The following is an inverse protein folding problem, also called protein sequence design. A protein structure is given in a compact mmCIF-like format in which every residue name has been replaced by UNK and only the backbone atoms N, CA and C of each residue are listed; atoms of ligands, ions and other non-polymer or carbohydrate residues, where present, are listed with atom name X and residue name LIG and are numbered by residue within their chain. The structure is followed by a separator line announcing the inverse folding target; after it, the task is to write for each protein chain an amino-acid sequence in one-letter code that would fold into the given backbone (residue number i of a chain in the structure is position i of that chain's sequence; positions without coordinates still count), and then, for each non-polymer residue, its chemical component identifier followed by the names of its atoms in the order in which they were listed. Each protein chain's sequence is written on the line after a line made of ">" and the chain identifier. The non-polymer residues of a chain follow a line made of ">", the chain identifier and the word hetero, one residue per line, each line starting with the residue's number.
data_IF_799136237918
#
_entry.id   IF_799136237918
#
_cell.length_a   1.000
_cell.length_b   1.000
_cell.length_c   1.000
_cell.angle_alpha   90.00
_cell.angle_beta   90.00
_cell.angle_gamma   90.00
#
_symmetry.space_group_name_H-M   'P 1'
#
loop_
_entity.id
_entity.type
_entity.pdbx_description
1 polymer ?
#
# COMPACT_ATOMS: atom_id res chain seq x y z
N UNK A 1 2.19 -61.89 -28.82
CA UNK A 1 2.10 -61.62 -30.47
C UNK A 1 0.98 -60.62 -29.76
N UNK A 2 1.33 -58.98 -30.00
CA UNK A 2 1.28 -57.61 -29.66
C UNK A 2 -0.13 -57.58 -28.81
N UNK A 3 1.15 -57.03 -27.90
CA UNK A 3 0.10 -55.55 -26.96
C UNK A 3 -0.65 -54.59 -27.37
N UNK A 4 -1.52 -54.04 -27.83
CA UNK A 4 -1.99 -52.64 -28.60
C UNK A 4 -2.01 -51.75 -27.41
N UNK A 5 -0.96 -50.65 -27.50
CA UNK A 5 -0.74 -49.46 -26.69
C UNK A 5 -1.36 -48.81 -27.37
N UNK A 6 -2.27 -47.93 -26.94
CA UNK A 6 -3.52 -46.72 -26.60
C UNK A 6 -2.65 -45.84 -26.69
N UNK A 7 -2.03 -45.16 -27.43
CA UNK A 7 -1.34 -43.85 -26.73
C UNK A 7 -2.51 -42.65 -26.93
N UNK A 8 -2.93 -42.26 -26.21
CA UNK A 8 -3.70 -40.80 -26.06
C UNK A 8 -2.73 -39.91 -26.13
N UNK A 9 -2.69 -39.45 -27.66
CA UNK A 9 -1.68 -37.81 -27.36
C UNK A 9 -2.77 -36.73 -26.78
N UNK A 10 -2.58 -36.93 -25.64
CA UNK A 10 -3.56 -35.67 -24.49
C UNK A 10 -2.16 -34.12 -24.95
N UNK A 11 -2.88 -33.81 -26.23
CA UNK A 11 -1.64 -32.76 -26.41
C UNK A 11 -2.26 -31.37 -25.42
N UNK A 12 -1.60 -31.44 -24.42
CA UNK A 12 -1.25 -30.59 -23.25
C UNK A 12 -0.82 -29.39 -24.27
N UNK A 13 -2.17 -28.84 -24.45
CA UNK A 13 -1.68 -27.10 -24.39
C UNK A 13 -1.41 -26.98 -23.19
N UNK A 14 -0.23 -26.84 -22.59
CA UNK A 14 0.58 -25.80 -22.18
C UNK A 14 0.63 -24.66 -22.49
N UNK A 15 -0.69 -23.83 -21.26
CA UNK A 15 -0.62 -22.37 -20.73
C UNK A 15 0.90 -22.16 -21.00
N UNK A 16 1.75 -21.81 -21.80
CA UNK A 16 2.49 -20.75 -21.49
C UNK A 16 1.95 -19.37 -20.70
N UNK A 17 1.69 -19.18 -19.55
CA UNK A 17 1.15 -18.17 -19.10
C UNK A 17 2.03 -16.83 -19.38
N UNK A 18 1.06 -15.50 -19.93
CA UNK A 18 2.66 -14.46 -20.25
C UNK A 18 3.35 -14.11 -18.80
N UNK A 19 4.55 -14.80 -18.36
CA UNK A 19 5.06 -14.19 -17.19
C UNK A 19 5.03 -12.36 -17.50
N UNK A 20 4.16 -11.50 -17.15
CA UNK A 20 4.13 -10.28 -16.58
C UNK A 20 5.58 -9.31 -16.24
N UNK A 21 6.80 -10.34 -17.30
CA UNK A 21 7.86 -10.09 -17.14
C UNK A 21 8.04 -8.21 -18.03
N UNK A 22 7.18 -7.44 -17.03
CA UNK A 22 7.12 -5.65 -18.03
C UNK A 22 7.97 -5.47 -16.83
N UNK A 23 8.90 -4.96 -17.40
CA UNK A 23 9.98 -4.11 -17.22
C UNK A 23 9.14 -3.07 -16.44
N UNK A 24 9.34 -2.49 -15.49
CA UNK A 24 8.29 -1.52 -14.78
C UNK A 24 9.34 0.07 -14.89
N UNK A 25 8.48 0.79 -15.28
CA UNK A 25 8.95 1.95 -15.40
C UNK A 25 10.26 2.47 -14.94
N UNK A 26 11.36 2.90 -15.40
CA UNK A 26 12.00 3.37 -14.45
C UNK A 26 12.02 4.73 -13.56
N UNK A 27 12.85 4.82 -12.12
CA UNK A 27 12.72 6.21 -11.71
C UNK A 27 11.52 6.11 -10.56
N UNK A 28 10.75 5.19 -10.97
CA UNK A 28 9.21 5.37 -9.80
C UNK A 28 9.45 4.11 -9.12
N UNK A 29 10.43 3.63 -8.75
CA UNK A 29 10.57 2.20 -7.36
C UNK A 29 11.04 3.80 -6.62
N UNK A 30 10.10 4.38 -5.82
CA UNK A 30 9.89 5.02 -4.43
C UNK A 30 9.07 4.83 -3.09
N UNK A 31 9.48 5.37 -2.37
CA UNK A 31 8.52 5.06 -1.07
C UNK A 31 7.13 5.92 -1.43
N UNK A 32 6.93 7.31 -2.14
CA UNK A 32 6.55 8.47 -2.38
C UNK A 32 6.78 8.77 -3.80
N UNK A 33 5.28 8.87 -4.78
CA UNK A 33 5.54 9.71 -6.01
C UNK A 33 4.94 11.11 -5.97
N UNK A 34 5.68 12.08 -6.44
CA UNK A 34 5.48 13.38 -6.66
C UNK A 34 5.51 13.85 -7.82
N UNK A 35 4.73 14.89 -8.33
CA UNK A 35 4.46 15.38 -9.92
C UNK A 35 5.69 15.68 -10.36
N UNK A 36 7.04 15.70 -9.99
CA UNK A 36 8.49 16.22 -10.35
C UNK A 36 8.78 14.84 -10.90
N UNK A 37 8.42 13.40 -10.05
CA UNK A 37 8.86 12.12 -10.46
C UNK A 37 8.09 11.66 -11.96
N UNK A 38 7.03 12.46 -12.14
CA UNK A 38 5.78 11.86 -13.30
C UNK A 38 5.96 12.79 -14.24
N UNK A 39 6.72 13.96 -14.13
CA UNK A 39 7.03 14.73 -15.57
C UNK A 39 7.85 14.18 -16.66
N UNK A 40 8.41 14.02 -16.30
CA UNK A 40 9.81 13.26 -17.67
C UNK A 40 8.82 11.94 -18.62
N UNK A 41 7.67 11.34 -17.68
CA UNK A 41 7.08 10.32 -18.07
C UNK A 41 6.05 10.97 -18.45
N UNK A 42 4.99 11.99 -18.36
CA UNK A 42 4.29 12.67 -18.68
C UNK A 42 4.34 13.41 -20.09
N UNK A 43 5.64 14.11 -20.08
CA UNK A 43 6.46 14.77 -21.63
C UNK A 43 6.06 13.51 -22.65
N UNK A 44 7.68 12.68 -21.91
CA UNK A 44 7.15 11.63 -23.17
C UNK A 44 5.91 10.74 -23.39
N UNK A 45 4.85 10.80 -22.74
CA UNK A 45 3.67 10.73 -23.31
C UNK A 45 2.90 11.00 -24.33
N UNK A 46 3.12 12.58 -23.69
CA UNK A 46 2.57 13.71 -24.81
C UNK A 46 3.35 13.96 -26.29
N UNK A 47 4.10 13.46 -26.69
CA UNK A 47 5.26 12.90 -27.82
C UNK A 47 4.24 11.69 -28.83
N UNK A 48 3.79 11.24 -27.67
CA UNK A 48 3.01 9.63 -28.21
C UNK A 48 2.04 9.62 -29.02
N UNK A 49 1.61 9.91 -30.35
CA UNK A 49 0.63 9.48 -31.28
C UNK A 49 -0.37 8.84 -30.78
N UNK A 50 0.14 7.70 -30.04
CA UNK A 50 -1.29 6.44 -29.51
C UNK A 50 -2.04 7.33 -28.05
N UNK A 51 -1.40 8.57 -27.63
CA UNK A 51 -2.44 9.07 -26.53
C UNK A 51 -2.44 10.54 -26.91
N UNK A 52 -3.49 10.96 -26.32
CA UNK A 52 -4.06 12.23 -26.31
C UNK A 52 -4.05 12.48 -24.57
N UNK A 53 -2.63 13.93 -24.08
CA UNK A 53 -2.78 14.06 -23.19
C UNK A 53 -3.62 15.50 -23.03
N UNK A 54 -3.82 15.54 -21.87
CA UNK A 54 -4.79 16.89 -22.00
C UNK A 54 -4.72 17.47 -20.03
N UNK A 55 -4.54 18.51 -20.13
CA UNK A 55 -4.60 19.55 -18.67
C UNK A 55 -6.12 19.22 -18.21
N UNK A 56 -6.77 18.64 -17.52
CA UNK A 56 -8.09 18.43 -17.34
C UNK A 56 -8.53 19.43 -15.53
N UNK A 57 -7.58 20.02 -15.57
CA UNK A 57 -7.28 20.70 -14.06
C UNK A 57 -6.37 21.17 -13.16
N UNK A 58 -6.18 21.78 -12.14
CA UNK A 58 -5.07 22.31 -11.17
C UNK A 58 -5.28 22.12 -9.92
N UNK A 59 -4.56 21.58 -9.04
CA UNK A 59 -4.41 21.47 -7.89
C UNK A 59 -4.17 23.09 -6.96
N UNK A 60 -4.87 23.10 -5.40
CA UNK A 60 -4.55 23.74 -5.00
C UNK A 60 -3.89 25.01 -4.93
N UNK A 61 -2.60 24.53 -4.83
CA UNK A 61 -1.42 25.13 -5.36
C UNK A 61 -0.93 25.56 -6.76
N UNK A 62 -1.78 25.17 -7.39
CA UNK A 62 -1.47 25.49 -9.18
C UNK A 62 -1.00 24.46 -9.52
N UNK A 63 -0.51 22.81 -9.37
CA UNK A 63 0.21 21.98 -9.81
C UNK A 63 -0.87 21.62 -10.98
N UNK A 64 -0.28 21.28 -12.38
CA UNK A 64 -1.54 20.37 -12.81
C UNK A 64 -1.75 19.16 -13.08
N UNK A 65 -3.16 18.85 -13.50
CA UNK A 65 -3.66 17.68 -13.33
C UNK A 65 -4.11 17.10 -15.02
N UNK A 66 -3.48 15.68 -15.34
CA UNK A 66 -3.65 15.78 -16.45
C UNK A 66 -4.21 14.47 -16.71
N UNK A 67 -5.23 14.36 -17.92
CA UNK A 67 -5.33 12.95 -18.21
C UNK A 67 -5.22 12.59 -19.44
N UNK A 68 -4.54 11.20 -19.31
CA UNK A 68 -3.93 10.42 -20.39
C UNK A 68 -5.12 9.72 -21.32
N UNK A 69 -5.37 9.46 -22.37
CA UNK A 69 -6.23 9.15 -23.41
C UNK A 69 -5.84 8.32 -24.42
N UNK A 70 -6.64 7.15 -24.52
CA UNK A 70 -6.40 6.12 -25.93
C UNK A 70 -7.69 4.86 -25.78
N UNK A 71 -7.52 4.72 -27.19
CA UNK A 71 -8.81 3.95 -27.30
C UNK A 71 -10.09 4.48 -28.03
N UNK A 72 -11.03 4.63 -28.95
CA UNK A 72 -12.58 5.31 -29.14
C UNK A 72 -13.04 4.40 -29.59
N UNK A 73 -13.06 2.86 -28.49
CA UNK A 73 -14.80 2.17 -28.19
C UNK A 73 -15.81 3.01 -27.81
N UNK A 74 -17.00 1.72 -27.13
CA UNK A 74 -18.00 2.75 -27.14
C UNK A 74 -18.08 2.73 -25.26
N UNK A 75 -17.39 1.21 -24.91
CA UNK A 75 -17.43 1.22 -23.66
C UNK A 75 -16.26 2.05 -22.96
N UNK A 76 -16.60 2.72 -21.44
CA UNK A 76 -15.74 4.24 -21.56
C UNK A 76 -15.03 3.42 -19.80
N UNK A 77 -13.92 3.22 -19.59
CA UNK A 77 -12.93 3.39 -19.07
C UNK A 77 -12.57 4.22 -18.23
N UNK A 78 -12.52 4.94 -16.81
CA UNK A 78 -11.88 5.91 -16.19
C UNK A 78 -11.32 5.11 -15.19
N UNK A 79 -9.82 5.95 -15.15
CA UNK A 79 -8.74 4.67 -14.11
C UNK A 79 -7.90 6.60 -13.50
N UNK A 80 -8.55 6.43 -11.98
CA UNK A 80 -7.65 7.56 -10.97
C UNK A 80 -7.06 7.33 -9.83
N UNK A 81 -5.61 7.44 -9.87
CA UNK A 81 -5.17 7.37 -8.86
C UNK A 81 -4.69 8.62 -7.81
N UNK A 82 -4.22 8.24 -6.32
CA UNK A 82 -3.49 9.23 -5.74
C UNK A 82 -4.11 10.65 -5.47
N UNK A 83 -5.49 10.14 -4.92
CA UNK A 83 -6.03 11.54 -4.42
C UNK A 83 -6.15 11.66 -3.02
N UNK A 84 -5.67 10.39 -2.06
CA UNK A 84 -4.65 11.04 -1.27
C UNK A 84 -3.22 10.71 -1.64
N UNK A 85 -2.57 12.12 -0.79
CA UNK A 85 -0.86 12.24 -1.23
C UNK A 85 -0.11 11.28 -1.10
N UNK A 86 0.01 10.28 0.05
CA UNK A 86 0.56 9.07 0.52
C UNK A 86 -0.11 7.89 0.12
N UNK A 87 -0.76 7.59 -1.08
CA UNK A 87 -1.16 6.29 -1.50
C UNK A 87 -0.26 6.51 -3.17
N UNK A 88 1.40 6.66 -3.46
CA UNK A 88 1.61 6.67 -4.43
C UNK A 88 1.31 5.25 -5.29
N UNK A 89 1.36 3.82 -4.68
CA UNK A 89 1.73 2.95 -5.65
C UNK A 89 0.89 2.71 -7.12
N UNK A 90 -0.58 3.63 -6.77
CA UNK A 90 -0.99 3.07 -8.50
C UNK A 90 -0.59 4.10 -9.68
N UNK A 91 0.35 5.47 -9.00
CA UNK A 91 0.80 6.25 -10.30
C UNK A 91 1.46 5.91 -11.22
N UNK A 92 2.76 5.05 -10.69
CA UNK A 92 3.24 4.14 -11.33
C UNK A 92 2.89 2.91 -11.77
N UNK A 93 1.79 2.37 -11.34
CA UNK A 93 1.56 1.60 -12.43
C UNK A 93 0.63 1.73 -13.42
N UNK A 94 0.03 3.23 -13.69
CA UNK A 94 -0.69 3.27 -14.48
C UNK A 94 0.31 3.67 -15.42
N UNK A 95 1.68 4.46 -15.34
CA UNK A 95 2.74 4.67 -16.23
C UNK A 95 3.33 3.30 -17.06
N UNK A 96 3.33 1.97 -16.27
CA UNK A 96 3.52 0.91 -16.24
C UNK A 96 2.65 0.18 -17.39
N UNK A 97 1.26 0.26 -17.33
CA UNK A 97 0.13 0.37 -17.78
C UNK A 97 0.04 0.89 -19.29
N UNK A 98 0.64 2.35 -19.78
CA UNK A 98 0.76 2.65 -20.35
C UNK A 98 2.23 2.49 -21.30
N UNK A 99 3.11 2.39 -20.92
CA UNK A 99 4.46 1.60 -21.34
C UNK A 99 4.13 -0.05 -22.14
N UNK A 100 3.20 -0.62 -21.48
CA UNK A 100 2.67 -1.90 -22.09
C UNK A 100 2.11 -1.53 -23.21
N UNK A 101 0.93 -0.68 -23.42
CA UNK A 101 0.25 -0.56 -24.38
C UNK A 101 1.07 0.32 -25.54
N UNK A 102 2.51 1.51 -25.60
CA UNK A 102 3.48 1.14 -26.25
C UNK A 102 3.95 -0.12 -26.85
N UNK A 103 4.25 -0.94 -25.71
CA UNK A 103 5.51 -2.10 -25.73
C UNK A 103 4.49 -3.30 -27.09
N UNK A 104 3.55 -3.29 -27.06
CA UNK A 104 2.69 -4.23 -27.42
C UNK A 104 1.40 -3.62 -28.37
N UNK A 105 1.73 -2.88 -29.28
CA UNK A 105 0.78 -2.34 -30.25
C UNK A 105 -0.70 -3.60 -30.71
N UNK A 106 0.00 -5.23 -30.66
CA UNK A 106 -1.29 -5.91 -31.31
C UNK A 106 -2.37 -5.92 -29.93
N UNK A 107 -1.62 -5.77 -29.05
CA UNK A 107 -2.83 -6.49 -27.81
C UNK A 107 -3.64 -5.06 -27.82
N UNK A 108 -2.93 -3.53 -27.75
CA UNK A 108 -3.76 -2.92 -27.88
C UNK A 108 -4.79 -2.70 -28.87
N UNK A 109 -4.46 -2.54 -29.70
CA UNK A 109 -5.37 -2.76 -31.15
C UNK A 109 -6.21 -3.81 -30.71
N UNK A 110 -6.55 -4.96 -30.04
CA UNK A 110 -7.74 -6.11 -29.66
C UNK A 110 -8.55 -5.19 -29.34
N UNK A 111 -8.50 -4.24 -28.50
CA UNK A 111 -9.32 -3.47 -27.48
C UNK A 111 -9.46 -1.73 -27.82
N UNK A 112 -8.53 -1.09 -28.46
CA UNK A 112 -9.03 0.18 -28.76
C UNK A 112 -10.01 0.41 -29.31
N UNK A 113 -10.77 -0.41 -30.36
CA UNK A 113 -12.05 -0.27 -30.98
C UNK A 113 -13.42 -0.28 -30.20
N UNK A 114 -13.18 -1.03 -28.80
CA UNK A 114 -14.25 -1.41 -28.45
C UNK A 114 -14.19 -0.60 -26.77
N UNK A 115 -12.84 -0.10 -26.40
CA UNK A 115 -13.05 0.48 -24.86
C UNK A 115 -12.59 2.08 -25.32
N UNK A 116 -12.94 3.32 -24.64
CA UNK A 116 -12.22 4.39 -24.57
C UNK A 116 -11.63 4.24 -23.01
N UNK A 117 -9.94 4.32 -23.11
CA UNK A 117 -9.57 4.28 -22.09
C UNK A 117 -9.03 5.76 -21.35
N UNK A 118 -9.50 6.17 -20.03
CA UNK A 118 -9.26 7.73 -19.46
C UNK A 118 -8.28 7.17 -18.39
N UNK A 119 -7.14 8.13 -18.36
CA UNK A 119 -6.62 7.48 -17.20
C UNK A 119 -6.18 8.98 -16.35
N UNK A 120 -6.20 8.89 -14.88
CA UNK A 120 -5.82 10.89 -14.14
C UNK A 120 -4.40 9.71 -13.24
N UNK A 121 -3.34 10.21 -13.68
CA UNK A 121 -1.94 9.30 -13.01
C UNK A 121 -1.85 9.75 -11.42
N UNK A 122 -2.30 11.32 -11.19
CA UNK A 122 -2.20 11.89 -9.98
C UNK A 122 -3.42 12.96 -10.04
N UNK A 123 -4.35 13.09 -8.96
CA UNK A 123 -5.25 13.55 -8.73
C UNK A 123 -4.92 14.89 -7.71
N UNK A 124 -4.32 14.13 -7.12
CA UNK A 124 -3.55 15.08 -5.56
C UNK A 124 -1.99 14.74 -5.69
N UNK A 125 -2.08 16.36 -6.35
CA UNK A 125 -0.26 16.70 -6.54
C UNK A 125 0.40 17.36 -5.27
N UNK A 126 -0.79 18.04 -4.74
CA UNK A 126 -0.24 18.84 -3.59
C UNK A 126 -0.06 18.30 -2.49
N UNK A 127 -0.79 17.02 -1.96
CA UNK A 127 -0.79 15.90 -1.07
C UNK A 127 0.54 15.12 -1.48
N UNK A 128 0.65 14.63 -2.60
CA UNK A 128 2.21 13.87 -3.09
C UNK A 128 3.30 14.33 -2.72
N UNK A 129 3.22 16.16 -3.23
CA UNK A 129 4.55 16.52 -2.38
C UNK A 129 4.38 16.83 -1.01
N UNK A 130 3.74 17.13 -0.23
CA UNK A 130 3.69 17.03 0.93
C UNK A 130 3.68 14.91 1.80
N UNK A 131 3.45 14.11 1.23
CA UNK A 131 3.91 13.20 1.37
C UNK A 131 2.34 12.72 2.64
N UNK A 132 1.30 13.25 2.02
CA UNK A 132 0.07 13.37 3.22
C UNK A 132 -1.07 13.10 2.56
N UNK A 133 -2.18 12.33 3.16
CA UNK A 133 -3.25 11.64 2.67
C UNK A 133 -4.07 13.26 1.60
N UNK A 134 -4.02 14.16 2.80
CA UNK A 134 -4.89 15.46 2.57
C UNK A 134 -4.45 16.38 1.38
N UNK A 135 -5.09 17.15 1.02
CA UNK A 135 -5.00 18.17 0.02
C UNK A 135 -4.04 19.18 0.35
N UNK A 136 -3.60 20.49 0.01
CA UNK A 136 -3.16 21.36 0.55
C UNK A 136 -3.45 22.67 1.28
N UNK A 137 -5.62 22.38 0.99
CA UNK A 137 -6.35 22.64 2.12
C UNK A 137 -6.53 22.49 3.28
N UNK A 138 -5.82 21.13 3.43
CA UNK A 138 -6.22 20.26 4.59
C UNK A 138 -7.20 19.49 4.43
N UNK A 139 -8.23 19.36 3.46
CA UNK A 139 -9.03 18.66 3.21
C UNK A 139 -8.97 17.47 2.70
N UNK A 140 -10.07 16.08 3.13
CA UNK A 140 -9.66 14.56 2.52
C UNK A 140 -10.60 14.57 0.99
N UNK A 141 -9.60 14.44 -0.31
CA UNK A 141 -10.58 15.09 -1.24
C UNK A 141 -11.87 13.78 -1.82
N UNK A 142 -11.13 12.14 -1.10
CA UNK A 142 -12.25 11.63 -1.18
C UNK A 142 -13.41 11.65 0.44
N UNK A 143 -13.30 12.60 0.93
CA UNK A 143 -14.43 12.85 1.59
C UNK A 143 -15.29 14.42 1.26
N UNK A 144 -15.13 14.70 -0.06
CA UNK A 144 -15.49 16.01 -0.74
C UNK A 144 -16.47 15.87 -2.00
N UNK A 145 -16.81 14.92 -2.18
CA UNK A 145 -17.54 14.26 -3.72
C UNK A 145 -19.26 14.82 -3.66
N UNK A 146 -19.03 15.88 -2.42
CA UNK A 146 -20.89 16.27 -2.78
C UNK A 146 -20.69 17.31 -2.62
N UNK A 147 -20.00 17.97 -2.08
CA UNK A 147 -19.45 19.96 -1.71
C UNK A 147 -18.10 20.47 -2.67
N UNK A 148 -17.84 19.67 -3.44
CA UNK A 148 -16.78 19.55 -4.11
C UNK A 148 -15.94 21.30 -3.39
N UNK A 149 -15.46 21.00 -2.45
CA UNK A 149 -14.76 22.42 -1.97
C UNK A 149 -13.45 22.13 -2.85
N UNK A 150 -12.59 21.28 -2.79
CA UNK A 150 -11.43 20.84 -3.31
C UNK A 150 -11.05 21.11 -4.92
N UNK A 151 -10.40 21.76 -5.30
CA UNK A 151 -10.19 21.80 -7.19
C UNK A 151 -10.17 20.18 -7.29
N UNK A 152 -8.95 19.37 -6.82
CA UNK A 152 -8.98 18.16 -7.49
C UNK A 152 -10.41 17.49 -7.33
N UNK A 153 -11.22 17.38 -6.14
CA UNK A 153 -12.58 16.89 -5.96
C UNK A 153 -13.53 17.55 -7.45
N UNK A 154 -14.07 18.65 -7.77
CA UNK A 154 -14.20 19.31 -8.71
C UNK A 154 -13.52 18.65 -10.20
N UNK A 155 -12.24 18.86 -10.43
CA UNK A 155 -11.92 18.45 -11.71
C UNK A 155 -12.23 16.39 -11.96
N UNK A 156 -12.20 15.75 -10.74
CA UNK A 156 -12.46 14.27 -10.67
C UNK A 156 -14.46 14.27 -10.84
N UNK A 157 -14.98 15.00 -10.40
CA UNK A 157 -16.55 15.03 -11.01
C UNK A 157 -16.95 15.52 -12.01
N UNK A 158 -16.14 16.76 -12.60
CA UNK A 158 -16.02 16.85 -14.30
C UNK A 158 -15.71 16.07 -14.90
N UNK A 159 -14.53 15.54 -15.37
CA UNK A 159 -14.29 14.53 -15.70
C UNK A 159 -15.37 13.29 -15.91
N UNK A 160 -15.48 12.79 -14.24
CA UNK A 160 -16.69 11.98 -14.12
C UNK A 160 -18.21 11.98 -14.79
N UNK A 161 -18.37 13.65 -14.93
CA UNK A 161 -19.97 14.05 -15.83
C UNK A 161 -19.51 13.66 -17.27
N UNK A 162 -18.19 14.24 -17.59
CA UNK A 162 -17.72 14.78 -19.19
C UNK A 162 -17.83 13.85 -19.60
N UNK A 163 -16.89 12.49 -19.11
CA UNK A 163 -16.66 11.35 -19.80
C UNK A 163 -18.18 10.44 -19.90
N UNK A 164 -18.48 9.87 -18.91
CA UNK A 164 -19.61 9.02 -18.36
C UNK A 164 -18.76 7.64 -18.69
N UNK A 165 -18.12 7.60 -17.61
CA UNK A 165 -17.63 5.77 -17.49
C UNK A 165 -18.54 4.98 -17.29
N UNK A 166 -18.91 4.00 -18.02
CA UNK A 166 -19.43 2.46 -17.82
C UNK A 166 -18.51 2.06 -16.46
N UNK A 167 -16.96 2.28 -15.81
CA UNK A 167 -16.46 1.44 -15.47
C UNK A 167 -15.30 2.20 -15.11
N UNK A 168 -15.45 1.93 -13.25
CA UNK A 168 -14.30 3.06 -12.62
C UNK A 168 -13.62 2.87 -12.02
N UNK A 169 -11.86 2.52 -12.09
CA UNK A 169 -11.30 1.70 -11.23
C UNK A 169 -10.55 3.29 -10.16
N UNK A 170 -10.94 2.92 -9.15
CA UNK A 170 -10.64 4.17 -7.99
C UNK A 170 -9.32 3.09 -7.29
N UNK A 171 -8.48 3.49 -7.86
CA UNK A 171 -6.73 3.18 -6.60
C UNK A 171 -6.18 3.82 -6.36
N UNK A 172 -5.93 3.00 -4.91
CA UNK A 172 -5.63 3.58 -3.72
C UNK A 172 -4.20 2.68 -2.98
N UNK A 173 -4.01 3.36 -1.93
CA UNK A 173 -2.99 2.20 -0.52
C UNK A 173 -3.63 2.26 0.71
N UNK A 174 -3.74 1.31 0.97
CA UNK A 174 -4.13 0.92 2.00
C UNK A 174 -2.76 0.65 3.27
N UNK A 175 -3.06 1.26 4.51
CA UNK A 175 -2.19 0.82 5.72
C UNK A 175 -1.40 -0.77 5.66
N UNK A 176 -0.25 -0.57 5.77
CA UNK A 176 0.70 -2.05 5.82
C UNK A 176 -0.03 -2.85 7.47
N UNK A 177 -0.99 -2.26 7.93
CA UNK A 177 -1.13 -3.33 9.12
C UNK A 177 -2.35 -4.10 9.03
N UNK A 178 -3.01 -3.78 7.91
CA UNK A 178 -4.06 -4.87 6.85
C UNK A 178 -3.86 -6.31 6.82
N UNK A 179 -4.54 -7.18 7.51
CA UNK A 179 -4.50 -8.79 7.65
C UNK A 179 -5.59 -9.14 6.56
N UNK A 180 -4.95 -10.27 6.00
CA UNK A 180 -6.15 -11.15 5.16
C UNK A 180 -6.91 -11.86 6.10
N UNK A 181 -8.03 -11.41 6.72
CA UNK A 181 -8.89 -12.24 7.95
C UNK A 181 -8.28 -12.33 9.03
N UNK A 182 -7.91 -13.36 9.69
CA UNK A 182 -6.72 -14.03 10.41
C UNK A 182 -6.27 -14.56 10.03
N UNK A 183 -5.37 -14.34 9.01
CA UNK A 183 -4.56 -15.58 8.43
C UNK A 183 -3.12 -15.84 8.36
N UNK A 184 -2.67 -14.34 9.39
CA UNK A 184 -0.63 -14.16 9.44
C UNK A 184 -0.73 -13.77 8.36
N UNK A 185 -1.49 -13.33 7.09
CA UNK A 185 -0.69 -12.29 5.70
C UNK A 185 -1.44 -11.39 5.87
N UNK A 186 -0.37 -10.75 4.92
CA UNK A 186 -0.41 -9.08 4.89
C UNK A 186 -1.66 -9.26 3.49
N UNK A 187 -2.70 -7.91 3.81
CA UNK A 187 -3.99 -7.83 2.70
C UNK A 187 -2.59 -6.90 1.47
N UNK A 188 -1.91 -7.37 0.54
CA UNK A 188 -1.28 -6.77 -0.37
C UNK A 188 -2.16 -6.45 -1.39
N UNK A 189 -3.35 -6.43 -1.69
CA UNK A 189 -3.94 -5.93 -2.52
C UNK A 189 -5.25 -6.52 -1.88
N UNK A 190 -6.49 -5.13 -1.89
CA UNK A 190 -7.48 -5.77 -1.65
C UNK A 190 -8.68 -5.19 -2.45
N UNK A 191 -9.96 -5.75 -2.43
CA UNK A 191 -11.08 -5.28 -3.43
C UNK A 191 -12.29 -5.20 -2.91
N UNK A 192 -13.07 -3.98 -3.59
CA UNK A 192 -14.24 -3.82 -3.19
C UNK A 192 -15.39 -3.04 -4.92
N UNK A 193 -16.55 -3.58 -4.73
CA UNK A 193 -17.06 -2.74 -5.72
C UNK A 193 -18.25 -1.78 -4.57
N UNK A 194 -17.90 -0.83 -4.56
CA UNK A 194 -18.28 0.28 -3.37
C UNK A 194 -20.46 0.09 -3.20
N UNK A 195 -20.49 0.63 -2.22
CA UNK A 195 -22.15 0.56 -2.24
C UNK A 195 -22.65 2.24 -2.68
N UNK A 196 -23.88 1.30 -3.56
CA UNK A 196 -24.24 3.15 -3.49
C UNK A 196 -25.79 3.50 -3.04
N UNK A 197 -25.93 2.83 -1.68
CA UNK A 197 -26.56 3.14 -0.69
C UNK A 197 -26.60 2.27 0.41
N UNK A 198 -26.76 3.09 1.55
CA UNK A 198 -27.02 1.95 2.92
C UNK A 198 -27.36 0.94 2.46
N UNK A 199 -28.90 0.34 1.70
CA UNK A 199 -28.89 -0.91 2.05
C UNK A 199 -27.72 -1.89 1.45
N UNK A 200 -26.93 -1.46 0.63
CA UNK A 200 -25.56 -2.17 -0.07
C UNK A 200 -26.61 -3.13 -0.95
N UNK A 201 -27.36 -2.49 -1.63
CA UNK A 201 -28.39 -3.22 -2.88
C UNK A 201 -27.39 -3.68 -4.03
N UNK A 202 -27.74 -4.60 -4.57
CA UNK A 202 -27.06 -5.15 -6.00
C UNK A 202 -27.62 -4.76 -7.11
N UNK A 203 -27.52 -3.58 -8.18
CA UNK A 203 -28.07 -3.16 -9.10
C UNK A 203 -27.28 -4.15 -10.13
N UNK A 204 -27.39 -3.90 -11.79
CA UNK A 204 -26.88 -4.56 -12.66
C UNK A 204 -25.46 -3.84 -12.69
N UNK A 205 -24.98 -2.68 -12.30
CA UNK A 205 -23.47 -1.59 -12.19
C UNK A 205 -23.04 -2.33 -11.13
N UNK A 206 -23.15 -2.58 -9.63
CA UNK A 206 -22.46 -2.99 -9.20
C UNK A 206 -22.57 -4.69 -9.43
N UNK A 207 -23.14 -5.65 -9.60
CA UNK A 207 -23.09 -6.26 -10.06
C UNK A 207 -21.68 -6.85 -11.07
N UNK A 208 -21.56 -5.83 -11.74
CA UNK A 208 -21.04 -5.92 -12.97
C UNK A 208 -19.54 -5.43 -12.43
N UNK A 209 -19.21 -4.41 -11.72
CA UNK A 209 -18.27 -4.33 -10.49
C UNK A 209 -17.70 -5.50 -9.99
N UNK A 210 -18.97 -6.05 -9.38
CA UNK A 210 -18.55 -7.38 -8.37
C UNK A 210 -17.56 -8.79 -9.86
N UNK A 211 -18.24 -8.76 -10.78
CA UNK A 211 -18.12 -9.61 -11.59
C UNK A 211 -16.78 -9.49 -12.55
N UNK A 212 -16.49 -8.24 -12.55
CA UNK A 212 -14.85 -7.52 -12.72
C UNK A 212 -14.13 -7.89 -11.77
N UNK A 213 -14.37 -7.72 -10.28
CA UNK A 213 -13.61 -8.36 -9.05
C UNK A 213 -13.02 -9.60 -9.21
N UNK A 214 -14.30 -10.16 -9.35
CA UNK A 214 -13.84 -12.16 -9.34
C UNK A 214 -13.00 -12.49 -10.57
N UNK A 215 -13.09 -11.53 -11.92
CA UNK A 215 -11.81 -11.85 -12.74
C UNK A 215 -10.62 -11.46 -12.42
N UNK A 216 -10.72 -10.25 -11.64
CA UNK A 216 -9.10 -9.39 -11.38
C UNK A 216 -8.57 -10.59 -9.82
N UNK A 217 -9.47 -11.32 -9.31
CA UNK A 217 -8.78 -11.95 -7.94
C UNK A 217 -8.17 -13.30 -8.81
N UNK A 218 -9.05 -13.83 -9.49
CA UNK A 218 -7.70 -14.98 -10.29
C UNK A 218 -6.57 -14.26 -10.72
N UNK A 219 -6.15 -13.07 -10.78
CA UNK A 219 -5.01 -12.41 -10.79
C UNK A 219 -3.89 -12.42 -9.63
N UNK A 220 -4.96 -12.05 -8.93
CA UNK A 220 -4.70 -11.97 -7.48
C UNK A 220 -3.79 -13.27 -6.63
N UNK A 221 -5.05 -14.01 -6.67
CA UNK A 221 -4.84 -15.62 -6.09
C UNK A 221 -4.07 -16.20 -6.61
N UNK A 222 -3.20 -15.91 -8.16
CA UNK A 222 -2.07 -16.56 -9.14
C UNK A 222 -0.58 -16.08 -8.60
N UNK A 223 -0.62 -14.50 -8.33
CA UNK A 223 0.63 -13.92 -8.04
C UNK A 223 0.96 -13.67 -6.71
N UNK A 224 -0.32 -13.51 -6.10
CA UNK A 224 0.27 -13.21 -4.51
C UNK A 224 -0.35 -14.14 -3.74
N UNK A 225 -0.82 -15.50 -3.56
CA UNK A 225 -1.54 -16.56 -3.03
C UNK A 225 -1.95 -16.12 -1.69
N UNK A 226 -2.91 -15.99 -1.12
CA UNK A 226 -3.34 -15.60 0.52
C UNK A 226 -3.08 -14.40 0.81
N UNK A 227 -2.94 -13.27 0.01
CA UNK A 227 -2.93 -11.88 -0.13
C UNK A 227 -3.55 -10.96 -0.45
N UNK A 228 -4.97 -11.85 -0.78
CA UNK A 228 -6.38 -10.90 -1.69
C UNK A 228 -6.94 -10.55 -0.57
N UNK A 229 -7.34 -9.40 -0.22
CA UNK A 229 -8.72 -8.85 0.90
C UNK A 229 -9.81 -7.74 0.52
N UNK A 230 -10.63 -8.20 0.92
CA UNK A 230 -11.52 -7.36 0.99
C UNK A 230 -11.88 -6.39 1.77
N UNK A 231 -12.22 -5.37 1.09
CA UNK A 231 -12.15 -4.16 1.72
C UNK A 231 -13.35 -3.24 2.42
N UNK A 232 -13.83 -3.02 3.06
CA UNK A 232 -15.27 -2.65 4.27
C UNK A 232 -16.11 -2.07 3.09
N UNK A 233 -17.35 -2.45 2.53
CA UNK A 233 -18.77 -2.21 1.84
C UNK A 233 -19.53 -1.20 2.97
N UNK A 234 -19.08 -0.34 4.04
CA UNK A 234 -20.36 0.62 4.79
C UNK A 234 -19.81 1.65 3.74
N UNK A 235 -21.52 1.90 3.32
CA UNK A 235 -22.08 2.97 2.37
C UNK A 235 -20.82 4.23 2.86
N UNK A 236 -20.02 4.84 2.38
CA UNK A 236 -19.40 6.56 2.55
C UNK A 236 -20.38 7.00 1.66
N UNK A 237 -21.22 8.07 2.33
CA UNK A 237 -22.10 9.06 1.46
C UNK A 237 -21.54 9.72 0.62
N UNK A 238 -19.93 10.65 1.56
CA UNK A 238 -18.94 11.66 0.86
C UNK A 238 -18.00 11.04 0.12
N UNK A 239 -17.99 9.52 0.00
CA UNK A 239 -16.73 9.01 -0.83
C UNK A 239 -16.81 9.28 -2.47
N UNK A 240 -15.87 9.33 -2.98
CA UNK A 240 -15.64 9.50 -4.66
C UNK A 240 -16.58 8.04 -5.46
N UNK A 241 -16.10 6.89 -4.61
CA UNK A 241 -16.28 5.58 -5.11
C UNK A 241 -17.98 5.41 -4.89
N UNK A 242 -18.36 5.33 -3.84
CA UNK A 242 -19.96 5.22 -3.81
C UNK A 242 -20.61 6.46 -4.54
N UNK A 243 -20.09 7.69 -4.21
CA UNK A 243 -21.03 8.60 -5.23
C UNK A 243 -20.81 8.62 -6.85
N UNK A 244 -19.70 7.56 -7.36
CA UNK A 244 -19.64 7.31 -9.02
C UNK A 244 -20.47 6.11 -8.94
N UNK A 245 -20.74 5.18 -8.08
CA UNK A 245 -21.77 4.04 -7.96
C UNK A 245 -22.71 4.65 -8.09
N UNK A 246 -23.32 5.75 -7.51
CA UNK A 246 -24.43 6.35 -6.96
C UNK A 246 -24.78 7.10 -8.39
N UNK A 247 -24.20 7.55 -9.21
CA UNK A 247 -24.03 7.75 -11.03
C UNK A 247 -24.30 6.51 -11.80
N UNK A 248 -24.13 5.50 -11.47
CA UNK A 248 -24.62 4.71 -12.43
C UNK A 248 -23.51 4.03 -12.84
N UNK A 249 -22.12 4.14 -12.08
CA UNK A 249 -20.88 3.72 -13.14
C UNK A 249 -20.13 2.35 -11.98
N UNK A 250 -19.97 1.85 -12.98
CA UNK A 250 -19.38 0.31 -12.16
C UNK A 250 -17.82 0.65 -11.62
N UNK A 251 -18.31 1.33 -10.43
CA UNK A 251 -16.96 1.34 -10.06
C UNK A 251 -15.90 0.27 -9.49
N UNK A 252 -14.97 0.05 -8.98
CA UNK A 252 -13.85 -0.84 -8.28
C UNK A 252 -12.86 -0.44 -7.98
N UNK A 253 -13.33 -0.75 -6.47
CA UNK A 253 -12.05 -0.15 -5.51
C UNK A 253 -10.60 -1.69 -5.75
N UNK A 254 -9.59 -0.82 -5.58
CA UNK A 254 -7.99 -1.61 -5.70
C UNK A 254 -6.83 -1.06 -4.72
N UNK A 255 -7.22 -1.64 -3.50
CA UNK A 255 -6.34 -1.12 -2.29
C UNK A 255 -4.86 -1.86 -2.22
N UNK A 256 -3.72 -0.75 -2.29
CA UNK A 256 -2.92 -1.72 -2.08
C UNK A 256 -1.81 -1.22 -1.09
N UNK A 257 -1.71 -2.95 -0.29
CA UNK A 257 -0.94 -2.76 0.68
C UNK A 257 0.07 -3.04 0.81
N UNK A 258 0.80 -3.63 2.41
CA UNK A 258 2.11 -4.37 2.04
C UNK A 258 2.26 -5.90 1.98
N UNK A 259 3.77 -5.94 1.23
CA UNK A 259 4.22 -7.14 0.77
C UNK A 259 5.24 -7.28 1.84
N UNK A 260 5.47 -8.41 2.31
CA UNK A 260 7.32 -8.74 3.06
C UNK A 260 8.14 -8.67 2.60
N UNK A 261 8.88 -7.89 3.02
CA UNK A 261 10.61 -7.14 2.07
C UNK A 261 10.49 -6.58 0.70
N UNK A 262 9.03 -5.74 0.98
CA UNK A 262 8.86 -4.60 -0.42
C UNK A 262 8.31 -3.42 0.36
N UNK A 263 9.06 -2.48 0.72
CA UNK A 263 9.41 -1.44 1.60
C UNK A 263 8.40 -0.64 0.69
N UNK A 264 9.00 -0.11 -0.54
CA UNK A 264 7.73 0.72 -2.11
C UNK A 264 6.88 -0.22 -2.39
N UNK A 265 6.01 -1.58 -1.88
CA UNK A 265 5.29 -1.29 -2.48
C UNK A 265 5.30 -2.19 -4.11
N UNK A 266 6.27 -2.43 -4.21
CA UNK A 266 6.83 -2.89 -6.14
C UNK A 266 5.86 -4.37 -6.20
N UNK A 267 5.40 -5.06 -5.73
CA UNK A 267 4.72 -6.23 -5.36
C UNK A 267 3.21 -6.21 -5.76
N UNK A 268 2.75 -5.10 -5.00
CA UNK A 268 1.44 -4.50 -5.13
C UNK A 268 1.50 -3.84 -6.76
N UNK A 269 2.12 -2.72 -6.84
CA UNK A 269 2.25 -2.24 -8.24
C UNK A 269 2.22 -3.34 -9.54
N UNK A 270 3.09 -4.29 -9.18
CA UNK A 270 3.14 -5.67 -10.37
C UNK A 270 1.86 -6.24 -10.88
N UNK A 271 0.84 -6.58 -9.78
CA UNK A 271 -0.11 -7.00 -9.09
C UNK A 271 -0.96 -5.80 -9.64
N UNK A 272 -1.41 -5.04 -9.19
CA UNK A 272 -1.72 -3.52 -10.30
C UNK A 272 -2.08 -3.73 -11.48
N UNK A 273 -1.04 -3.68 -12.46
CA UNK A 273 -1.03 -3.86 -13.47
C UNK A 273 -0.99 -4.60 -14.19
N UNK A 274 -1.31 -6.26 -14.13
CA UNK A 274 -1.53 -7.46 -14.17
C UNK A 274 -3.44 -7.34 -14.38
N UNK A 275 -3.72 -7.34 -13.02
CA UNK A 275 -5.24 -6.67 -12.95
C UNK A 275 -5.56 -5.75 -13.65
N UNK A 276 -4.92 -4.48 -13.86
CA UNK A 276 -5.61 -3.55 -15.15
C UNK A 276 -5.72 -4.37 -16.86
N UNK A 277 -4.86 -4.67 -16.81
CA UNK A 277 -4.46 -5.55 -18.35
C UNK A 277 -5.74 -6.31 -18.36
N UNK A 278 -6.06 -7.62 -16.94
CA UNK A 278 -6.44 -8.45 -17.33
C UNK A 278 -8.15 -8.35 -17.39
N UNK A 279 -8.51 -7.15 -16.64
CA UNK A 279 -9.44 -5.92 -16.28
C UNK A 279 -9.95 -5.45 -18.11
N UNK A 280 -9.15 -5.13 -18.87
CA UNK A 280 -9.36 -4.05 -19.91
C UNK A 280 -9.65 -5.61 -21.11
N UNK A 281 -8.68 -6.44 -21.05
CA UNK A 281 -8.71 -7.60 -21.95
C UNK A 281 -10.82 -8.40 -21.12
N UNK A 282 -10.90 -8.52 -20.18
CA UNK A 282 -12.62 -8.63 -19.80
C UNK A 282 -13.27 -7.86 -20.44
N UNK A 283 -13.28 -6.50 -20.07
CA UNK A 283 -13.85 -5.61 -20.68
C UNK A 283 -14.47 -5.75 -22.05
N UNK A 284 -13.25 -5.96 -22.52
CA UNK A 284 -12.84 -5.70 -24.48
C UNK A 284 -13.74 -7.33 -24.94
N UNK A 285 -13.42 -8.28 -24.38
CA UNK A 285 -14.28 -9.97 -24.54
C UNK A 285 -15.69 -9.90 -24.01
N UNK A 286 -16.16 -9.41 -23.12
CA UNK A 286 -17.15 -9.54 -22.45
C UNK A 286 -17.29 -10.62 -21.41
N UNK A 287 -16.22 -11.19 -20.88
CA UNK A 287 -15.84 -12.96 -20.40
C UNK A 287 -16.64 -12.43 -18.77
N UNK A 288 -16.20 -11.29 -18.19
CA UNK A 288 -16.56 -11.14 -17.02
C UNK A 288 -18.37 -10.90 -16.70
N UNK A 289 -19.38 -11.09 -18.12
CA UNK A 289 -20.39 -11.83 -18.07
C UNK A 289 -20.56 -13.04 -17.58
N UNK A 290 -19.49 -14.15 -17.77
CA UNK A 290 -19.68 -15.47 -17.31
C UNK A 290 -19.61 -15.70 -15.98
N UNK A 291 -18.80 -14.97 -15.27
CA UNK A 291 -18.40 -14.83 -13.98
C UNK A 291 -19.45 -14.56 -13.11
N UNK A 292 -19.54 -15.54 -11.96
CA UNK A 292 -20.34 -15.12 -11.06
C UNK A 292 -19.78 -14.71 -9.74
N UNK A 293 -20.96 -14.65 -8.58
CA UNK A 293 -20.41 -13.42 -7.87
C UNK A 293 -19.85 -14.62 -6.57
N UNK A 294 -19.04 -15.39 -6.72
CA UNK A 294 -19.10 -16.54 -5.74
C UNK A 294 -17.49 -16.13 -5.57
N UNK A 295 -16.40 -15.95 -6.71
CA UNK A 295 -15.25 -15.45 -6.31
C UNK A 295 -15.23 -13.93 -5.68
N UNK A 296 -16.15 -12.81 -5.90
CA UNK A 296 -16.17 -11.81 -4.99
C UNK A 296 -16.57 -11.96 -3.64
N UNK A 297 -17.24 -12.86 -3.36
CA UNK A 297 -17.71 -12.89 -2.14
C UNK A 297 -16.83 -14.01 -0.91
N UNK A 298 -16.02 -14.17 -2.33
CA UNK A 298 -15.11 -15.28 -0.94
C UNK A 298 -13.51 -14.76 -1.15
N UNK A 299 -14.31 -13.61 -1.49
CA UNK A 299 -12.32 -12.68 -0.86
C UNK A 299 -12.74 -12.53 0.83
N UNK A 300 -11.24 -12.95 1.46
CA UNK A 300 -11.68 -12.40 3.05
C UNK A 300 -11.78 -11.06 3.49
N UNK A 301 -12.58 -10.59 4.71
CA UNK A 301 -12.53 -9.50 4.41
C UNK A 301 -11.32 -8.95 5.37
N UNK A 302 -10.68 -8.25 5.63
CA UNK A 302 -9.52 -7.46 5.59
C UNK A 302 -10.00 -7.12 7.46
N UNK A 303 -8.83 -7.66 8.44
CA UNK A 303 -8.67 -6.91 9.66
C UNK A 303 -7.43 -5.81 9.32
N UNK A 304 -7.75 -4.54 9.81
CA UNK A 304 -7.04 -3.00 10.12
C UNK A 304 -6.43 -3.46 11.18
N UNK A 305 -5.41 -2.72 11.79
CA UNK A 305 -4.52 -2.68 12.60
C UNK A 305 -4.20 -3.80 13.83
N UNK A 306 -3.77 -4.95 12.50
CA UNK A 306 -3.62 -6.41 12.67
C UNK A 306 -1.89 -6.81 13.25
N UNK A 307 -1.19 -6.32 11.94
CA UNK A 307 0.11 -5.89 11.77
C UNK A 307 0.37 -5.67 13.08
N UNK A 308 1.81 -5.85 13.39
CA UNK A 308 2.86 -5.27 13.90
C UNK A 308 3.82 -5.20 13.25
N UNK A 309 5.14 -4.06 13.34
CA UNK A 309 6.76 -4.01 12.67
C UNK A 309 7.35 -5.27 13.37
N UNK A 310 7.23 -4.99 14.45
CA UNK A 310 8.41 -6.07 15.01
C UNK A 310 7.20 -6.55 16.32
N UNK A 311 7.47 -7.74 17.11
CA UNK A 311 7.07 -8.26 18.38
C UNK A 311 8.38 -9.14 18.79
N UNK A 312 8.44 -8.30 20.06
CA UNK A 312 9.52 -8.97 21.48
C UNK A 312 8.21 -10.09 21.65
N UNK A 313 8.65 -10.68 21.91
CA UNK A 313 8.06 -12.70 22.32
C UNK A 313 8.73 -12.54 23.64
N UNK A 314 8.01 -13.09 24.86
CA UNK A 314 7.65 -13.87 26.17
C UNK A 314 9.36 -12.61 27.12
N UNK A 315 9.00 -11.45 27.03
CA UNK A 315 10.00 -10.54 27.38
C UNK A 315 9.35 -10.83 29.18
N UNK A 316 10.60 -10.92 29.81
CA UNK A 316 10.70 -10.66 31.30
C UNK A 316 10.72 -9.28 31.57
N UNK A 317 9.69 -8.98 32.50
CA UNK A 317 10.00 -7.47 33.47
C UNK A 317 10.09 -7.49 34.63
N UNK A 318 10.74 -7.18 35.12
CA UNK A 318 11.07 -6.91 36.87
C UNK A 318 10.49 -5.40 37.02
N UNK A 319 9.98 -5.11 38.42
CA UNK A 319 9.66 -4.24 38.44
C UNK A 319 9.15 -4.23 40.20
N UNK A 320 10.01 -3.67 40.84
CA UNK A 320 10.28 -3.83 42.08
C UNK A 320 10.43 -5.60 42.68
N UNK A 321 9.24 -5.69 43.71
CA UNK A 321 9.00 -7.41 43.69
C UNK A 321 8.29 -7.96 42.80
N UNK A 322 7.82 -7.33 41.78
CA UNK A 322 7.00 -8.03 40.82
C UNK A 322 7.73 -8.57 39.39
N UNK A 323 7.64 -10.01 39.12
CA UNK A 323 8.76 -10.43 37.92
C UNK A 323 6.83 -10.92 36.92
N UNK A 324 7.13 -10.58 35.69
CA UNK A 324 6.18 -11.29 34.94
C UNK A 324 6.65 -11.28 33.45
N UNK A 325 6.05 -12.18 32.38
CA UNK A 325 6.58 -12.15 31.20
C UNK A 325 5.02 -11.95 30.14
N UNK A 326 5.74 -10.58 29.22
CA UNK A 326 4.69 -10.29 28.27
C UNK A 326 5.64 -9.75 26.73
N UNK A 327 4.59 -9.72 25.73
CA UNK A 327 5.07 -9.54 24.38
C UNK A 327 4.84 -7.86 24.30
N UNK A 328 5.72 -7.38 23.43
CA UNK A 328 5.75 -6.10 23.44
C UNK A 328 5.68 -5.97 21.66
N UNK A 329 4.50 -5.32 21.28
CA UNK A 329 4.43 -5.23 19.90
C UNK A 329 4.36 -3.62 19.41
N UNK A 330 5.47 -3.62 18.64
CA UNK A 330 5.39 -2.30 17.61
C UNK A 330 5.22 -2.10 16.47
N UNK A 331 4.56 -0.66 16.18
CA UNK A 331 4.53 -0.23 15.02
C UNK A 331 5.55 1.30 14.81
N UNK A 332 5.30 1.55 13.48
CA UNK A 332 5.92 2.44 13.44
C UNK A 332 4.98 3.73 12.72
N UNK A 333 5.32 4.96 13.14
CA UNK A 333 4.46 5.91 12.54
C UNK A 333 5.42 6.94 12.24
N UNK A 334 4.51 8.24 12.00
CA UNK A 334 5.35 9.22 11.79
C UNK A 334 6.46 10.01 12.39
N UNK A 335 6.30 9.79 13.47
CA UNK A 335 7.15 10.43 14.24
C UNK A 335 8.12 9.32 14.88
N UNK A 336 8.12 8.11 14.12
CA UNK A 336 9.18 6.91 14.76
C UNK A 336 8.19 5.58 14.91
N UNK A 337 9.13 4.68 15.69
CA UNK A 337 8.53 3.67 16.17
C UNK A 337 7.83 4.05 17.33
N UNK A 338 6.84 3.32 17.87
CA UNK A 338 6.23 3.59 19.48
C UNK A 338 5.83 1.87 19.63
N UNK A 339 5.56 2.05 20.69
CA UNK A 339 5.14 0.67 21.46
C UNK A 339 3.49 0.76 21.23
N UNK A 340 2.90 -0.32 20.20
CA UNK A 340 1.77 -0.12 19.79
C UNK A 340 0.73 -0.96 21.34
N UNK A 341 1.05 -1.82 21.15
CA UNK A 341 0.80 -3.18 21.99
C UNK A 341 1.66 -3.99 23.28
N UNK A 342 1.32 -4.32 23.95
CA UNK A 342 1.52 -4.23 25.28
C UNK A 342 0.28 -5.74 25.88
N UNK A 343 1.31 -7.06 26.31
CA UNK A 343 0.64 -7.92 26.64
C UNK A 343 0.67 -9.46 26.03
N UNK A 344 -1.08 -10.21 26.02
CA UNK A 344 -0.60 -11.54 25.36
C UNK A 344 -0.76 -10.97 24.02
N UNK A 345 -0.04 -10.42 22.95
CA UNK A 345 -0.04 -10.43 21.24
C UNK A 345 0.30 -12.34 20.70
N UNK A 346 -0.53 -13.12 21.12
CA UNK A 346 -0.50 -14.75 20.81
C UNK A 346 -1.55 -14.62 19.02
N UNK A 347 -2.18 -13.84 19.02
CA UNK A 347 -3.28 -13.55 17.55
C UNK A 347 -3.20 -12.61 17.28
N UNK A 348 -1.77 -11.98 17.08
CA UNK A 348 -1.03 -10.71 16.33
C UNK A 348 -0.02 -10.98 14.97
N UNK A 349 -0.14 -10.75 13.78
CA UNK A 349 1.40 -11.49 12.87
C UNK A 349 1.75 -10.08 13.20
N UNK A 350 3.58 -10.14 12.72
CA UNK A 350 4.50 -9.34 12.16
C UNK A 350 5.19 -10.13 11.62
N UNK A 351 5.95 -8.56 10.96
CA UNK A 351 6.76 -8.87 9.79
C UNK A 351 8.01 -8.98 10.47
N UNK A 352 8.12 -8.94 11.58
CA UNK A 352 9.32 -9.37 12.55
C UNK A 352 8.98 -9.60 13.46
N UNK A 353 9.45 -11.09 14.73
CA UNK A 353 9.55 -11.44 15.51
C UNK A 353 10.46 -12.18 15.98
N UNK A 354 10.63 -12.08 17.14
CA UNK A 354 11.91 -12.13 18.09
C UNK A 354 11.28 -12.95 19.83
N UNK A 355 12.01 -13.78 19.63
CA UNK A 355 11.79 -14.55 21.18
C UNK A 355 12.87 -14.11 22.00
N UNK A 356 12.02 -13.70 22.84
CA UNK A 356 13.02 -12.90 24.01
C UNK A 356 12.83 -14.00 25.28
N UNK A 357 12.66 -15.00 25.17
CA UNK A 357 12.74 -16.07 26.50
C UNK A 357 13.92 -15.80 27.47
N UNK A 358 14.63 -15.93 27.26
CA UNK A 358 15.46 -15.86 27.67
C UNK A 358 16.70 -14.20 28.25
N UNK A 359 15.49 -13.49 28.22
CA UNK A 359 15.78 -11.65 28.45
C UNK A 359 14.93 -11.31 29.22
N UNK A 360 15.48 -10.23 30.19
CA UNK A 360 15.24 -9.11 30.49
C UNK A 360 14.54 -8.05 29.91
N UNK A 361 13.47 -6.80 30.14
CA UNK A 361 13.49 -5.98 29.80
C UNK A 361 14.19 -4.17 30.57
N UNK A 362 15.00 -3.74 29.91
CA UNK A 362 15.62 -2.56 30.75
C UNK A 362 15.31 -1.36 30.07
N UNK A 363 14.64 -0.37 30.71
CA UNK A 363 14.70 0.84 30.32
C UNK A 363 16.12 1.77 30.10
N UNK A 364 16.19 2.22 28.87
CA UNK A 364 17.42 2.77 28.32
C UNK A 364 17.53 4.47 29.09
N UNK A 365 18.50 4.92 29.18
CA UNK A 365 18.89 5.99 29.45
C UNK A 365 19.39 7.04 28.55
N UNK A 366 19.22 8.74 28.83
CA UNK A 366 20.06 9.03 27.91
C UNK A 366 21.08 9.36 27.74
N UNK A 367 21.82 9.70 27.35
CA UNK A 367 23.26 10.43 26.58
C UNK A 367 23.13 11.90 26.65
N UNK A 368 24.04 12.79 27.02
CA UNK A 368 24.03 13.96 26.91
C UNK A 368 25.02 14.39 25.57
N UNK A 369 24.92 15.60 24.83
CA UNK A 369 25.77 15.96 23.96
C UNK A 369 25.67 17.22 24.37
N UNK A 370 26.92 17.31 25.16
CA UNK A 370 27.96 18.13 25.58
C UNK A 370 28.81 18.50 24.63
N UNK A 371 29.39 17.73 23.78
CA UNK A 371 30.70 18.34 22.73
C UNK A 371 29.73 17.28 21.34
N UNK A 372 30.75 17.77 20.21
CA UNK A 372 30.07 16.56 19.41
C UNK A 372 31.13 15.09 19.46
N UNK A 373 30.35 14.37 18.91
CA UNK A 373 30.34 13.05 19.24
C UNK A 373 30.49 12.58 17.81
N UNK A 374 31.44 11.80 16.95
CA UNK A 374 31.65 10.95 15.89
C UNK A 374 31.07 9.31 16.78
N UNK A 375 30.00 9.33 16.69
CA UNK A 375 29.05 8.11 16.62
C UNK A 375 29.51 6.93 15.49
N UNK A 376 30.70 5.87 15.50
CA UNK A 376 31.16 5.05 15.05
C UNK A 376 29.88 3.68 15.65
N UNK A 377 29.64 2.50 14.73
CA UNK A 377 29.07 1.87 15.11
C UNK A 377 29.78 1.11 16.03
N UNK A 378 30.83 0.95 16.83
CA UNK A 378 31.90 0.40 17.48
C UNK A 378 31.51 1.11 18.83
N UNK A 379 31.43 2.71 18.71
CA UNK A 379 31.23 3.07 19.95
C UNK A 379 29.70 3.57 20.22
N UNK A 380 28.95 3.28 19.25
CA UNK A 380 27.30 3.00 19.63
C UNK A 380 26.97 1.73 20.48
N UNK A 381 27.80 0.71 19.94
CA UNK A 381 27.12 -0.31 20.51
C UNK A 381 28.29 -0.45 22.20
N UNK A 382 29.07 0.05 22.29
CA UNK A 382 29.23 0.45 23.75
C UNK A 382 28.80 1.10 24.32
N UNK A 383 28.02 2.19 23.94
CA UNK A 383 27.04 3.14 24.45
C UNK A 383 25.75 2.23 24.86
N UNK A 384 25.06 1.42 24.23
CA UNK A 384 23.83 0.66 24.30
C UNK A 384 24.29 0.30 25.40
N UNK A 385 25.57 -0.73 25.38
CA UNK A 385 25.97 -1.71 26.32
C UNK A 385 26.31 -1.41 27.90
N UNK A 386 26.34 0.30 27.83
CA UNK A 386 26.03 1.11 29.02
C UNK A 386 24.74 1.60 29.77
N UNK A 387 23.81 1.32 28.50
CA UNK A 387 22.64 1.73 28.74
C UNK A 387 22.10 2.74 27.94
N UNK A 388 23.10 3.51 27.19
CA UNK A 388 22.52 4.52 26.95
C UNK A 388 21.67 4.39 25.33
N UNK A 389 20.26 4.24 25.14
CA UNK A 389 19.52 4.08 24.30
C UNK A 389 19.44 5.01 23.37
N UNK A 390 19.29 6.88 23.51
CA UNK A 390 19.03 7.82 23.04
C UNK A 390 19.94 8.75 23.76
N UNK A 391 19.76 9.55 22.42
CA UNK A 391 20.96 11.21 22.88
C UNK A 391 19.92 12.27 23.42
N UNK A 392 20.36 13.38 24.03
CA UNK A 392 19.74 14.64 24.29
C UNK A 392 20.64 15.35 24.31
N UNK A 393 20.01 16.62 23.65
CA UNK A 393 21.01 18.23 23.69
C UNK A 393 20.69 18.51 22.14
N UNK A 394 21.70 19.21 21.40
CA UNK A 394 21.85 19.69 20.03
C UNK A 394 22.05 18.61 19.02
N UNK A 395 21.12 17.98 18.08
CA UNK A 395 21.05 17.24 17.15
C UNK A 395 22.96 17.55 16.00
N UNK A 396 23.13 18.80 15.75
CA UNK A 396 24.04 18.97 15.33
C UNK A 396 25.95 18.66 15.68
N UNK A 397 25.69 18.20 17.19
CA UNK A 397 26.52 17.42 17.86
C UNK A 397 27.05 16.21 17.36
N UNK A 398 26.01 15.47 16.59
CA UNK A 398 25.95 13.94 17.00
C UNK A 398 26.58 13.60 15.19
N UNK A 399 27.42 13.50 14.90
CA UNK A 399 27.94 12.57 13.61
C UNK A 399 27.74 11.29 13.53
N UNK A 400 27.04 10.93 13.36
CA UNK A 400 26.46 8.90 12.94
C UNK A 400 26.79 8.85 12.02
N UNK A 401 28.26 8.09 12.14
CA UNK A 401 28.67 7.26 11.11
C UNK A 401 28.45 5.87 11.10
N UNK A 402 27.35 5.47 11.92
CA UNK A 402 27.06 4.08 12.45
C UNK A 402 26.12 3.71 11.08
N UNK A 403 24.96 2.54 10.76
CA UNK A 403 24.45 1.79 10.13
C UNK A 403 22.76 2.02 10.65
N UNK A 404 23.35 2.03 12.28
CA UNK A 404 22.32 2.15 13.09
C UNK A 404 20.84 3.18 13.36
N UNK A 405 19.44 2.96 13.71
CA UNK A 405 18.85 4.04 13.75
C UNK A 405 19.30 4.93 14.95
N UNK A 406 19.25 5.94 14.75
CA UNK A 406 19.65 7.04 16.11
C UNK A 406 18.49 7.56 16.16
N UNK A 407 18.31 7.84 18.09
CA UNK A 407 16.94 8.59 18.68
C UNK A 407 17.09 9.77 19.35
N UNK A 408 17.16 11.03 18.92
CA UNK A 408 17.20 12.19 19.43
C UNK A 408 16.38 13.05 20.46
N UNK A 409 16.14 13.77 21.69
CA UNK A 409 14.88 13.90 22.22
C UNK A 409 14.38 13.74 22.22
N UNK A 410 14.10 12.50 22.32
CA UNK A 410 12.53 11.80 22.20
C UNK A 410 11.87 12.24 23.11
N UNK A 411 10.02 12.27 22.27
CA UNK A 411 9.12 12.63 23.69
C UNK A 411 8.23 11.45 24.46
N UNK A 412 8.78 10.47 24.12
CA UNK A 412 8.06 9.56 25.18
C UNK A 412 8.97 8.03 25.67
N UNK A 413 9.94 8.28 26.22
CA UNK A 413 11.02 7.63 26.38
C UNK A 413 10.81 6.20 27.23
N UNK A 414 11.00 5.51 27.10
CA UNK A 414 10.38 3.88 27.71
C UNK A 414 10.99 4.31 29.52
N UNK A 415 10.44 3.62 30.21
CA UNK A 415 10.08 3.84 31.58
C UNK A 415 10.47 2.12 32.21
N UNK A 416 10.58 2.32 33.28
CA UNK A 416 11.08 0.53 33.97
C UNK A 416 9.75 -0.42 33.55
N UNK A 417 8.42 0.44 33.59
CA UNK A 417 7.25 -0.47 33.09
C UNK A 417 7.02 -0.13 31.48
N UNK A 418 7.23 -1.32 30.49
CA UNK A 418 6.69 -1.00 28.86
C UNK A 418 5.57 -0.82 28.90
N UNK A 419 5.28 0.67 28.13
CA UNK A 419 3.93 1.15 28.13
C UNK A 419 3.35 1.17 26.55
N UNK A 420 2.24 1.22 26.54
CA UNK A 420 1.33 1.44 24.81
C UNK A 420 1.96 3.17 24.67
N UNK A 421 1.96 3.42 23.93
CA UNK A 421 2.42 4.68 22.84
C UNK A 421 3.73 5.53 23.55
N UNK A 422 4.72 4.83 24.73
CA UNK A 422 6.24 4.91 24.32
C UNK A 422 6.90 4.52 22.85
N UNK A 423 8.00 5.46 23.40
CA UNK A 423 9.11 5.02 21.92
C UNK A 423 9.72 3.97 21.95
N UNK A 424 9.82 3.29 20.85
CA UNK A 424 10.21 1.79 20.71
C UNK A 424 11.76 1.40 20.43
N UNK A 425 12.14 2.26 21.98
CA UNK A 425 13.77 2.32 22.58
C UNK A 425 13.35 1.59 23.90
N UNK A 426 14.22 0.28 23.66
CA UNK A 426 14.48 -0.40 25.28
C UNK A 426 15.64 -1.30 25.11
N UNK A 427 16.04 -2.02 26.13
CA UNK A 427 17.11 -2.77 26.25
C UNK A 427 16.57 -4.17 26.55
N UNK A 428 17.15 -5.18 26.51
CA UNK A 428 17.22 -6.61 26.75
C UNK A 428 18.58 -7.11 26.97
N UNK A 429 18.30 -7.20 28.49
CA UNK A 429 19.52 -8.17 28.90
C UNK A 429 19.25 -9.38 29.28
N UNK A 430 20.59 -9.99 29.07
CA UNK A 430 20.64 -11.74 29.11
C UNK A 430 21.58 -11.62 30.34
N UNK A 431 21.27 -12.50 31.89
CA UNK A 431 22.50 -12.65 32.39
C UNK A 431 23.12 -11.65 33.04
N UNK A 432 22.11 -10.56 33.12
CA UNK A 432 22.53 -9.48 33.73
C UNK A 432 23.08 -8.12 32.56
N UNK A 433 23.78 -8.55 31.94
CA UNK A 433 24.45 -7.84 30.53
C UNK A 433 23.55 -7.17 29.37
N UNK A 434 23.41 -6.55 28.72
CA UNK A 434 23.00 -5.69 28.16
C UNK A 434 23.91 -6.07 26.78
N UNK A 435 22.15 -7.44 25.82
CA UNK A 435 23.32 -8.19 24.77
C UNK A 435 22.20 -7.27 23.71
N UNK A 436 21.31 -6.81 23.58
CA UNK A 436 20.50 -6.12 22.44
C UNK A 436 19.47 -4.85 23.07
N UNK A 437 19.35 -4.76 21.86
CA UNK A 437 18.27 -3.43 22.83
C UNK A 437 17.35 -2.91 20.87
N UNK A 438 16.23 -2.11 21.24
CA UNK A 438 15.02 -1.86 20.62
C UNK A 438 15.31 -0.78 20.16
N UNK A 439 15.74 -0.13 19.17
CA UNK A 439 15.96 1.84 18.70
C UNK A 439 15.00 1.64 17.23
N UNK A 440 14.22 2.90 18.10
CA UNK A 440 13.27 2.88 16.68
C UNK A 440 12.74 1.80 15.91
N UNK A 441 12.18 0.72 17.09
CA UNK A 441 11.45 -0.22 16.27
C UNK A 441 12.63 -1.40 15.90
N UNK A 442 13.90 -1.16 15.32
CA UNK A 442 14.42 -2.09 14.89
C UNK A 442 15.54 -2.70 16.19
N UNK A 443 15.84 -4.09 15.84
CA UNK A 443 16.47 -4.73 16.67
C UNK A 443 18.03 -4.84 16.20
N UNK A 444 18.55 -4.63 17.48
CA UNK A 444 20.42 -4.78 17.39
C UNK A 444 20.59 -5.71 18.44
N UNK A 445 21.53 -6.45 17.36
CA UNK A 445 22.15 -7.43 18.53
C UNK A 445 24.08 -6.66 18.25
N UNK A 446 23.80 -6.45 19.97
CA UNK A 446 25.56 -6.09 20.42
C UNK A 446 26.32 -7.03 20.39
N UNK A 447 25.92 -8.62 20.42
CA UNK A 447 27.10 -9.20 20.25
C UNK A 447 27.64 -9.42 19.22
#
# INVERSE_FOLDING_TARGET
>A
MKRYLFSLMVAGLVFTGPGLAQQPVSGLDKAQIRFSDIEPHLERVKQSDRFTTIQVGTSYLGTPIYRISTGTGPVKVMMWSQMHGDEPTATPALFDLISHIEQHPDWHRSWADKISLHMIPMLNPDGAEMAQRFNAQGIDVNRDAKVLQTPEGRTLMEQAKTIEPDIGFNLHDQSRYYEVGHTGKTATISLLAPAFNVAKDINDKRRRAMQLIGVLKEVGDKMIPGHMGRYDDTYAHRAFGDTLASMGISTILIESGAYKGDPNRQVAREVNVAMLIRGLNSIASGDYQQQTLDPYNAIPMNNSNSFKDLIVRNLTVEDGEHEYRLDIGINIGKQGAYVNEVGDLSVFPAFNEIDASDYQYQAGKAFKLEETLVLTEQRYRELLGQGYTHFEGDAERLDNQSQWPVVINPSRVPEARPQRQQDGLFLLTHDGNVTSAVINGQWLSLN
#
